data_IF_779574908665
#
_entry.id   IF_779574908665
#
_cell.length_a   1.000
_cell.length_b   1.000
_cell.length_c   1.000
_cell.angle_alpha   90.00
_cell.angle_beta   90.00
_cell.angle_gamma   90.00
#
_symmetry.space_group_name_H-M   'P 1'
#
loop_
_entity.id
_entity.type
_entity.pdbx_description
1 polymer ?
#
# COMPACT_ATOMS: atom_id res chain seq x y z
N UNK A 1 17.10 -23.62 -23.73
CA UNK A 1 17.08 -22.38 -23.40
C UNK A 1 17.20 -22.16 -21.95
N UNK A 2 18.35 -21.25 -21.80
CA UNK A 2 19.00 -21.30 -20.35
C UNK A 2 17.75 -20.28 -19.37
N UNK A 3 17.22 -20.85 -18.54
CA UNK A 3 16.22 -20.19 -17.44
C UNK A 3 17.13 -18.91 -17.43
N UNK A 4 15.97 -17.51 -17.58
CA UNK A 4 16.37 -16.36 -17.04
C UNK A 4 16.28 -16.06 -15.64
N UNK A 5 17.32 -16.37 -14.58
CA UNK A 5 17.79 -15.93 -13.49
C UNK A 5 17.66 -14.57 -12.98
N UNK A 6 16.88 -13.99 -12.23
CA UNK A 6 17.75 -12.13 -12.24
C UNK A 6 19.16 -12.47 -11.09
N UNK A 7 19.98 -12.98 -11.51
CA UNK A 7 21.06 -11.94 -10.99
C UNK A 7 21.53 -10.88 -10.62
N UNK A 8 20.84 -10.56 -11.11
CA UNK A 8 21.03 -9.10 -11.54
C UNK A 8 20.86 -8.31 -10.36
N UNK A 9 19.83 -8.94 -8.83
CA UNK A 9 19.59 -8.32 -8.14
C UNK A 9 20.54 -8.49 -7.16
N UNK A 10 22.02 -9.33 -7.31
CA UNK A 10 22.69 -10.16 -6.30
C UNK A 10 24.09 -8.99 -6.76
N UNK A 11 24.28 -8.85 -8.25
CA UNK A 11 25.60 -8.27 -8.80
C UNK A 11 25.82 -7.18 -9.08
N UNK A 12 24.51 -6.15 -9.96
CA UNK A 12 24.49 -4.92 -10.17
C UNK A 12 24.67 -3.73 -9.07
N UNK A 13 25.68 -2.84 -8.75
CA UNK A 13 25.44 -1.63 -8.06
C UNK A 13 23.91 -1.48 -7.53
N UNK A 14 23.77 -1.44 -6.32
CA UNK A 14 22.88 -1.00 -5.30
C UNK A 14 22.42 0.20 -5.54
N UNK A 15 22.80 1.19 -5.97
CA UNK A 15 22.03 2.79 -6.31
C UNK A 15 21.55 2.47 -7.79
N UNK A 16 21.74 1.85 -8.89
CA UNK A 16 21.24 1.41 -10.36
C UNK A 16 20.07 0.67 -9.98
N UNK A 17 20.36 -0.60 -9.62
CA UNK A 17 19.39 -1.54 -9.03
C UNK A 17 17.89 -0.59 -8.58
N UNK A 18 18.69 -0.26 -7.45
CA UNK A 18 16.86 0.52 -6.86
C UNK A 18 16.53 1.50 -7.40
N UNK A 19 17.48 2.55 -8.12
CA UNK A 19 16.76 3.16 -9.20
C UNK A 19 15.62 2.51 -10.32
N UNK A 20 16.02 1.29 -10.63
CA UNK A 20 15.36 0.82 -11.67
C UNK A 20 14.03 -0.24 -11.50
N UNK A 21 14.23 -0.40 -9.44
CA UNK A 21 13.47 -1.08 -9.45
C UNK A 21 11.77 0.24 -8.02
N UNK A 22 12.71 0.98 -8.07
CA UNK A 22 11.22 2.22 -7.14
C UNK A 22 11.25 2.82 -7.60
N UNK A 23 11.72 3.19 -8.97
CA UNK A 23 11.01 4.37 -9.86
C UNK A 23 10.43 4.17 -10.68
N UNK A 24 10.02 2.88 -11.37
CA UNK A 24 8.75 2.04 -11.55
C UNK A 24 7.57 2.27 -10.67
N UNK A 25 7.79 1.68 -9.65
CA UNK A 25 6.94 1.73 -8.74
C UNK A 25 6.41 2.62 -7.98
N UNK A 26 7.16 3.82 -8.05
CA UNK A 26 6.57 5.31 -7.70
C UNK A 26 5.51 5.59 -8.92
N UNK A 27 6.20 5.30 -10.29
CA UNK A 27 5.22 5.94 -11.10
C UNK A 27 3.97 5.10 -11.29
N UNK A 28 3.66 3.65 -11.15
CA UNK A 28 2.65 3.30 -10.78
C UNK A 28 1.91 3.55 -9.42
N UNK A 29 2.28 3.82 -8.75
CA UNK A 29 1.84 4.15 -7.21
C UNK A 29 0.66 5.61 -7.42
N UNK A 30 1.87 6.45 -7.96
CA UNK A 30 1.46 8.38 -7.98
C UNK A 30 -0.05 7.54 -9.38
N UNK A 31 0.61 7.26 -10.55
CA UNK A 31 -0.88 6.86 -11.96
C UNK A 31 -1.83 6.48 -10.69
N UNK A 32 -1.85 5.08 -10.30
CA UNK A 32 -3.12 4.87 -9.65
C UNK A 32 -4.10 5.87 -8.60
N UNK A 33 -2.79 6.77 -8.16
CA UNK A 33 -3.39 7.64 -7.34
C UNK A 33 -4.61 8.56 -7.74
N UNK A 34 -3.60 9.33 -8.62
CA UNK A 34 -4.35 10.17 -10.16
C UNK A 34 -5.61 9.57 -10.53
N UNK A 35 -5.35 8.24 -10.83
CA UNK A 35 -6.59 7.54 -11.28
C UNK A 35 -7.67 7.42 -10.78
N UNK A 36 -7.59 7.35 -9.31
CA UNK A 36 -9.02 7.10 -8.22
C UNK A 36 -9.03 8.38 -8.25
N UNK A 37 -8.64 9.82 -8.42
CA UNK A 37 -9.01 10.96 -8.27
C UNK A 37 -10.13 11.40 -9.52
N UNK A 38 -9.42 10.87 -10.71
CA UNK A 38 -9.93 11.04 -11.81
C UNK A 38 -11.37 10.60 -11.89
N UNK A 39 -11.57 9.19 -11.68
CA UNK A 39 -12.45 8.30 -11.66
C UNK A 39 -13.78 8.92 -10.88
N UNK A 40 -13.18 9.28 -9.57
CA UNK A 40 -14.68 10.15 -8.82
C UNK A 40 -14.88 11.62 -9.40
N UNK A 41 -13.94 11.63 -9.92
CA UNK A 41 -14.48 12.98 -10.55
C UNK A 41 -15.18 12.86 -11.79
N UNK A 42 -15.37 11.98 -12.42
CA UNK A 42 -16.32 11.46 -13.60
C UNK A 42 -17.65 11.10 -12.49
N UNK A 43 -17.77 10.12 -11.84
CA UNK A 43 -18.59 9.48 -11.26
C UNK A 43 -19.65 10.90 -10.58
N UNK A 44 -18.91 11.81 -9.94
CA UNK A 44 -19.54 12.96 -9.57
C UNK A 44 -20.16 13.89 -10.24
N UNK A 45 -19.54 13.92 -11.48
CA UNK A 45 -20.03 15.10 -12.10
C UNK A 45 -21.15 14.30 -13.50
N UNK A 46 -20.86 13.05 -13.62
CA UNK A 46 -21.91 12.14 -14.87
C UNK A 46 -23.32 11.84 -14.16
N UNK A 47 -22.88 11.18 -13.15
CA UNK A 47 -23.60 9.85 -12.01
C UNK A 47 -24.49 10.92 -11.16
N UNK A 48 -23.86 11.64 -10.19
CA UNK A 48 -24.24 12.64 -9.20
C UNK A 48 -23.64 12.49 -7.93
N UNK A 49 -23.96 13.65 -7.40
CA UNK A 49 -23.82 13.51 -5.86
C UNK A 49 -23.90 12.21 -4.70
N UNK A 50 -25.04 11.73 -5.11
CA UNK A 50 -25.81 10.73 -3.94
C UNK A 50 -24.87 9.45 -4.34
N UNK A 51 -24.44 8.99 -5.92
CA UNK A 51 -23.14 8.23 -6.21
C UNK A 51 -22.03 8.37 -5.29
N UNK A 52 -21.60 9.42 -5.84
CA UNK A 52 -20.40 9.92 -5.18
C UNK A 52 -20.16 9.34 -3.81
N UNK A 53 -20.92 10.03 -3.05
CA UNK A 53 -21.50 9.59 -1.66
C UNK A 53 -21.49 8.22 -1.20
N UNK A 54 -22.01 7.04 -2.34
CA UNK A 54 -22.37 5.75 -1.84
C UNK A 54 -20.63 5.31 -2.31
N UNK A 55 -20.02 5.26 -3.44
CA UNK A 55 -18.42 5.48 -4.11
C UNK A 55 -17.88 5.35 -2.27
N UNK A 56 -18.19 7.11 -2.10
CA UNK A 56 -16.79 7.43 -0.61
C UNK A 56 -17.48 6.70 0.52
N UNK A 57 -18.46 6.04 0.61
CA UNK A 57 -18.59 4.53 1.54
C UNK A 57 -18.02 3.67 1.61
N UNK A 58 -17.83 3.16 0.05
CA UNK A 58 -17.12 2.25 -0.17
C UNK A 58 -15.66 1.40 0.17
N UNK A 59 -15.20 2.85 0.11
CA UNK A 59 -13.96 3.09 -0.18
C UNK A 59 -12.75 2.49 0.99
N UNK A 60 -13.17 2.36 2.11
CA UNK A 60 -12.27 2.14 3.24
C UNK A 60 -12.62 0.74 3.01
N UNK A 61 -14.02 -0.28 2.90
CA UNK A 61 -13.77 -1.37 2.64
C UNK A 61 -13.04 -1.79 1.60
N UNK A 62 -12.74 -0.93 0.24
CA UNK A 62 -11.95 -1.48 -0.77
C UNK A 62 -10.85 -1.75 -0.24
N UNK A 63 -10.40 -0.90 0.37
CA UNK A 63 -8.69 -0.59 0.94
C UNK A 63 -8.89 -1.94 1.75
N UNK A 64 -9.78 -2.40 2.76
CA UNK A 64 -9.98 -3.42 3.32
C UNK A 64 -9.35 -4.89 2.26
N UNK A 65 -10.22 -5.06 1.49
CA UNK A 65 -10.25 -5.80 0.50
C UNK A 65 -8.71 -6.06 -0.05
N UNK A 66 -8.50 -4.77 -0.99
CA UNK A 66 -6.68 -4.69 -1.28
C UNK A 66 -6.36 -5.57 -0.48
N UNK A 67 -6.04 -4.93 1.22
CA UNK A 67 -5.41 -5.23 2.13
C UNK A 67 -5.26 -6.92 2.27
N UNK A 68 -6.24 -7.89 1.73
CA UNK A 68 -6.05 -9.57 1.78
C UNK A 68 -5.40 -9.73 0.15
N UNK A 69 -5.24 -8.65 -0.60
CA UNK A 69 -4.68 -8.99 -1.95
C UNK A 69 -3.63 -8.97 -1.46
N UNK A 70 -3.06 -7.53 -0.85
CA UNK A 70 -1.61 -7.30 -0.31
C UNK A 70 -0.95 -8.21 0.21
N UNK A 71 -1.79 -8.82 1.00
CA UNK A 71 -0.95 -9.94 2.22
C UNK A 71 -0.62 -11.08 1.77
N UNK A 72 -0.87 -11.24 0.49
CA UNK A 72 -0.43 -12.57 -0.15
C UNK A 72 0.33 -12.26 -1.24
N UNK A 73 0.37 -11.44 -1.72
CA UNK A 73 1.34 -10.49 -2.79
C UNK A 73 2.44 -10.35 -2.27
N UNK A 74 2.47 -9.52 -1.14
CA UNK A 74 3.90 -8.81 -0.31
C UNK A 74 4.37 -10.19 0.16
N UNK A 75 3.87 -10.73 1.18
CA UNK A 75 4.41 -12.10 1.45
C UNK A 75 5.02 -12.90 0.27
N UNK A 76 4.20 -13.20 -0.60
CA UNK A 76 5.00 -14.22 -1.66
C UNK A 76 6.11 -13.58 -2.09
N UNK A 77 6.45 -12.20 -2.56
CA UNK A 77 6.88 -11.30 -3.32
C UNK A 77 8.71 -11.82 -2.26
N UNK A 78 8.29 -11.53 -0.81
CA UNK A 78 9.42 -11.28 0.00
C UNK A 78 10.00 -12.69 0.56
N UNK A 79 9.03 -13.75 -0.05
CA UNK A 79 9.71 -15.66 0.24
C UNK A 79 10.35 -15.53 -1.09
N UNK A 80 10.20 -15.39 -1.96
CA UNK A 80 10.45 -15.56 -3.69
C UNK A 80 11.85 -15.04 -3.57
N UNK A 81 11.87 -13.47 -3.14
CA UNK A 81 13.00 -12.87 -3.32
C UNK A 81 14.33 -13.52 -2.45
N UNK A 82 13.50 -14.03 -1.41
CA UNK A 82 14.88 -14.43 -0.24
C UNK A 82 15.12 -16.19 -0.56
N UNK A 83 13.74 -17.15 -1.29
CA UNK A 83 14.81 -18.25 -2.16
C UNK A 83 15.46 -17.90 -3.32
N UNK A 84 15.03 -17.06 -3.83
CA UNK A 84 15.98 -16.83 -5.05
C UNK A 84 17.10 -16.52 -4.58
N UNK A 85 17.39 -15.56 -4.34
CA UNK A 85 19.38 -15.70 -3.06
C UNK A 85 19.42 -16.92 -2.52
N UNK A 86 18.83 -17.71 -2.12
CA UNK A 86 19.52 -19.16 -1.52
C UNK A 86 19.49 -20.10 -2.35
N UNK A 87 19.03 -19.28 -3.26
CA UNK A 87 19.44 -20.64 -5.05
C UNK A 87 18.25 -21.41 -5.30
N UNK A 88 16.93 -21.58 -3.75
CA UNK A 88 15.94 -22.12 -4.05
C UNK A 88 15.16 -22.32 -4.40
N UNK A 89 15.62 -22.48 -6.05
CA UNK A 89 14.19 -22.19 -7.43
C UNK A 89 13.15 -23.02 -7.06
N UNK A 90 13.02 -23.99 -6.59
CA UNK A 90 12.16 -25.37 -6.46
C UNK A 90 11.18 -24.54 -5.84
N UNK A 91 11.67 -23.94 -4.31
CA UNK A 91 10.78 -23.40 -3.31
C UNK A 91 10.38 -21.98 -4.19
N UNK A 92 10.92 -21.66 -4.43
CA UNK A 92 10.31 -19.65 -5.15
C UNK A 92 9.39 -20.18 -6.27
N UNK A 93 9.40 -21.16 -7.07
CA UNK A 93 8.20 -21.78 -8.14
C UNK A 93 7.00 -22.29 -7.40
N UNK A 94 7.16 -22.82 -6.40
CA UNK A 94 6.09 -23.48 -5.40
C UNK A 94 5.41 -22.19 -4.61
N UNK A 95 6.15 -21.01 -4.48
CA UNK A 95 5.33 -20.17 -3.61
C UNK A 95 4.58 -19.31 -5.17
N UNK A 96 5.15 -19.31 -5.87
CA UNK A 96 3.92 -18.74 -7.51
C UNK A 96 2.93 -19.13 -7.42
N UNK A 97 2.67 -20.82 -7.17
CA UNK A 97 1.65 -21.70 -7.58
C UNK A 97 0.82 -21.36 -5.98
N UNK A 98 1.05 -21.01 -5.24
CA UNK A 98 0.70 -21.34 -3.66
C UNK A 98 -0.08 -19.91 -3.81
N UNK A 99 0.51 -19.11 -4.18
CA UNK A 99 -0.17 -17.46 -3.76
C UNK A 99 -1.47 -17.79 -5.11
N UNK A 100 -1.40 -18.22 -6.22
CA UNK A 100 -2.45 -18.36 -6.87
C UNK A 100 -3.33 -18.93 -6.16
N UNK A 101 -3.39 -19.99 -5.74
CA UNK A 101 -4.22 -21.06 -5.12
C UNK A 101 -4.67 -19.83 -4.05
N UNK A 102 -3.75 -19.64 -2.91
CA UNK A 102 -4.36 -18.76 -1.76
C UNK A 102 -5.01 -17.41 -2.13
N UNK A 103 -4.80 -16.76 -3.37
CA UNK A 103 -5.43 -15.39 -4.15
C UNK A 103 -7.19 -15.86 -4.22
N UNK A 104 -7.08 -17.29 -4.92
CA UNK A 104 -8.20 -17.86 -5.23
C UNK A 104 -9.20 -18.05 -3.96
N UNK A 105 -8.69 -19.09 -2.86
CA UNK A 105 -9.67 -19.25 -2.23
C UNK A 105 -9.84 -18.21 -0.67
N UNK A 106 -8.94 -17.01 -0.74
CA UNK A 106 -8.82 -16.15 0.22
C UNK A 106 -10.20 -14.75 -0.52
N UNK A 107 -9.76 -14.38 -2.15
CA UNK A 107 -10.46 -14.14 -2.57
C UNK A 107 -12.30 -14.32 -2.86
N UNK A 108 -12.15 -15.72 -3.08
CA UNK A 108 -13.73 -16.39 -3.22
C UNK A 108 -14.16 -16.36 -1.78
N UNK A 109 -13.68 -16.13 -0.66
CA UNK A 109 -14.11 -16.73 1.00
C UNK A 109 -14.56 -15.42 0.96
N UNK A 110 -13.47 -13.88 0.68
CA UNK A 110 -13.83 -12.97 1.20
C UNK A 110 -15.46 -12.46 0.49
N UNK A 111 -14.82 -12.79 -0.92
CA UNK A 111 -16.24 -12.15 -1.85
C UNK A 111 -17.58 -12.95 -1.06
N UNK A 112 -17.80 -14.25 -0.74
CA UNK A 112 -19.03 -14.68 -0.11
C UNK A 112 -19.37 -14.30 1.21
N UNK A 113 -18.49 -13.90 2.12
CA UNK A 113 -18.64 -13.20 3.22
C UNK A 113 -19.38 -11.81 3.22
N UNK A 114 -18.54 -11.09 2.29
CA UNK A 114 -19.28 -9.27 1.78
C UNK A 114 -20.33 -9.85 1.11
N UNK A 115 -20.20 -10.58 0.25
CA UNK A 115 -21.52 -10.15 -0.53
C UNK A 115 -22.66 -10.67 0.19
N UNK A 116 -22.61 -11.53 1.18
CA UNK A 116 -23.65 -12.07 2.25
C UNK A 116 -24.02 -11.04 3.10
N UNK A 117 -23.24 -10.36 3.65
CA UNK A 117 -23.65 -9.32 4.85
C UNK A 117 -23.22 -7.64 3.83
N UNK A 118 -23.62 -7.42 2.61
CA UNK A 118 -23.01 -6.44 1.92
C UNK A 118 -23.63 -5.15 2.51
N UNK A 119 -24.91 -4.99 2.81
CA UNK A 119 -25.67 -3.83 3.08
C UNK A 119 -25.21 -3.55 4.54
N UNK A 120 -25.14 -4.28 5.61
CA UNK A 120 -24.88 -4.14 7.15
C UNK A 120 -23.26 -3.54 7.35
N UNK A 121 -22.71 -4.27 6.29
CA UNK A 121 -20.94 -3.71 6.05
C UNK A 121 -21.04 -2.39 5.54
N UNK A 122 -21.81 -2.10 4.49
CA UNK A 122 -21.38 -0.89 4.11
C UNK A 122 -22.37 0.51 4.73
N UNK A 123 -23.68 -0.33 5.06
CA UNK A 123 -24.29 0.73 6.61
C UNK A 123 -23.16 1.14 7.63
N UNK A 124 -22.37 0.40 8.08
CA UNK A 124 -21.24 0.43 9.15
C UNK A 124 -20.34 1.24 8.43
N UNK A 125 -20.23 1.76 7.37
CA UNK A 125 -19.10 2.62 6.58
C UNK A 125 -19.58 3.79 6.06
N UNK A 126 -20.62 4.23 6.29
CA UNK A 126 -21.16 5.20 6.59
C UNK A 126 -22.11 5.80 4.89
N UNK A 127 -22.85 4.03 4.14
CA UNK A 127 -24.04 4.39 3.51
C UNK A 127 -25.29 4.94 4.29
N UNK A 128 -26.01 6.12 3.92
CA UNK A 128 -26.91 6.43 4.16
C UNK A 128 -28.24 5.46 3.33
N UNK A 129 -29.35 5.85 3.51
CA UNK A 129 -30.57 5.22 2.98
C UNK A 129 -30.73 5.64 1.47
N UNK A 130 -30.22 6.65 1.47
CA UNK A 130 -30.20 7.32 -0.15
C UNK A 130 -29.05 6.51 -0.93
N UNK A 131 -27.74 6.80 -0.18
CA UNK A 131 -26.71 6.29 -0.96
C UNK A 131 -26.38 4.85 -0.71
N UNK A 132 -26.70 4.06 -0.52
CA UNK A 132 -26.68 2.41 -0.25
C UNK A 132 -27.03 1.90 -1.59
N UNK A 133 -28.08 2.35 -2.12
CA UNK A 133 -28.28 1.74 -3.34
C UNK A 133 -27.05 1.69 -4.58
N UNK A 134 -26.35 2.84 -4.66
CA UNK A 134 -25.14 3.21 -5.45
C UNK A 134 -24.22 2.66 -5.32
N UNK A 135 -24.03 2.55 -3.66
CA UNK A 135 -22.56 1.63 -2.73
C UNK A 135 -23.08 0.04 -3.35
N UNK A 136 -23.89 -0.58 -2.88
CA UNK A 136 -24.80 -1.94 -3.32
C UNK A 136 -24.17 -1.97 -4.55
N UNK A 137 -24.50 -1.56 -5.90
CA UNK A 137 -24.60 -1.89 -7.54
C UNK A 137 -23.15 -1.58 -7.86
N UNK A 138 -22.04 -0.76 -7.26
CA UNK A 138 -20.68 -0.53 -7.40
C UNK A 138 -19.97 -1.97 -6.66
N UNK A 139 -20.30 -1.92 -5.13
CA UNK A 139 -19.70 -2.87 -4.51
C UNK A 139 -20.28 -4.87 -4.90
N UNK A 140 -21.48 -5.01 -5.44
CA UNK A 140 -22.09 -6.01 -5.85
C UNK A 140 -20.89 -6.79 -7.20
N UNK A 141 -20.68 -5.80 -8.16
CA UNK A 141 -19.38 -6.12 -9.37
C UNK A 141 -18.07 -6.03 -8.75
N UNK A 142 -17.56 -5.11 -7.96
CA UNK A 142 -16.62 -5.26 -7.93
C UNK A 142 -16.20 -6.64 -7.01
N UNK A 143 -16.84 -6.66 -6.03
CA UNK A 143 -16.89 -7.88 -4.57
C UNK A 143 -17.00 -9.49 -5.79
N UNK A 144 -18.08 -9.38 -6.54
CA UNK A 144 -18.14 -10.99 -7.84
C UNK A 144 -16.74 -10.58 -8.39
N UNK A 145 -16.21 -10.45 -8.66
CA UNK A 145 -14.46 -10.47 -9.33
C UNK A 145 -13.68 -10.20 -8.47
N UNK A 146 -13.78 -9.62 -6.97
CA UNK A 146 -12.76 -9.46 -5.93
C UNK A 146 -11.51 -10.54 -6.80
N UNK A 147 -11.43 -11.74 -6.50
CA UNK A 147 -10.58 -12.25 -7.33
C UNK A 147 -9.34 -12.48 -8.30
N UNK A 148 -10.28 -11.40 -9.20
CA UNK A 148 -9.07 -10.77 -10.12
C UNK A 148 -8.20 -10.06 -9.48
N UNK A 149 -8.68 -9.05 -8.93
CA UNK A 149 -8.11 -7.72 -7.98
C UNK A 149 -7.11 -8.55 -7.43
N UNK A 150 -6.82 -9.31 -6.35
CA UNK A 150 -6.84 -10.07 -5.72
C UNK A 150 -5.58 -10.81 -6.34
N UNK A 151 -5.43 -11.56 -7.15
CA UNK A 151 -4.69 -12.23 -8.15
C UNK A 151 -3.93 -11.18 -8.98
N UNK A 152 -4.25 -9.94 -9.64
CA UNK A 152 -3.37 -9.04 -9.94
C UNK A 152 -2.83 -8.56 -9.29
N UNK A 153 -3.13 -8.01 -7.73
CA UNK A 153 -2.09 -7.09 -6.82
C UNK A 153 -1.20 -8.49 -6.32
N UNK A 154 -1.55 -9.29 -6.13
CA UNK A 154 -0.42 -10.69 -5.42
C UNK A 154 0.46 -10.94 -6.91
N UNK A 155 0.11 -11.03 -8.25
CA UNK A 155 1.03 -11.56 -9.22
C UNK A 155 1.82 -10.45 -9.50
N UNK A 156 1.33 -9.12 -9.25
CA UNK A 156 2.41 -7.65 -10.03
C UNK A 156 3.05 -7.84 -8.91
N UNK A 157 3.26 -7.85 -7.07
CA UNK A 157 4.43 -8.30 -6.49
C UNK A 157 5.40 -9.04 -6.82
N UNK A 158 4.53 -10.28 -7.21
CA UNK A 158 6.19 -11.39 -7.99
C UNK A 158 6.53 -11.07 -8.73
N UNK A 159 6.14 -10.24 -9.99
CA UNK A 159 6.59 -9.78 -10.94
C UNK A 159 7.96 -8.78 -10.52
N UNK A 160 8.06 -8.00 -9.18
CA UNK A 160 8.52 -7.67 -8.70
C UNK A 160 10.18 -8.46 -9.01
N UNK A 161 9.41 -9.70 -7.57
CA UNK A 161 10.68 -10.27 -7.21
C UNK A 161 11.12 -11.53 -8.17
N UNK A 162 10.63 -11.37 -9.68
CA UNK A 162 10.78 -12.05 -10.78
C UNK A 162 12.04 -11.58 -11.56
N UNK A 163 12.20 -9.90 -11.52
CA UNK A 163 12.89 -9.48 -12.06
C UNK A 163 12.16 -8.34 -12.72
N UNK A 164 11.49 -8.41 -13.42
CA UNK A 164 10.63 -7.28 -14.32
C UNK A 164 9.63 -6.42 -13.50
N UNK A 165 10.52 -5.66 -12.86
CA UNK A 165 9.70 -3.65 -12.36
C UNK A 165 9.44 -3.12 -12.98
N UNK A 166 10.25 -3.14 -14.52
CA UNK A 166 9.84 -2.06 -15.15
C UNK A 166 8.36 -2.51 -15.92
N UNK A 167 8.34 -4.46 -16.16
CA UNK A 167 6.96 -5.03 -17.03
C UNK A 167 5.67 -4.78 -15.74
N UNK A 168 5.81 -4.81 -14.62
CA UNK A 168 4.86 -4.58 -13.42
C UNK A 168 4.50 -3.28 -13.38
N UNK A 169 5.64 -2.44 -13.73
CA UNK A 169 4.82 -0.55 -13.84
C UNK A 169 4.26 -0.40 -15.30
N UNK A 170 4.25 -1.32 -16.11
CA UNK A 170 3.86 -0.98 -17.84
C UNK A 170 2.70 -1.58 -17.70
N UNK A 171 2.09 -2.79 -16.73
CA UNK A 171 1.27 -3.23 -16.53
C UNK A 171 0.18 -2.83 -15.82
N UNK A 172 0.70 -1.85 -15.03
CA UNK A 172 -0.38 -1.17 -13.72
C UNK A 172 -0.63 0.45 -14.80
N UNK A 173 0.65 0.54 -14.88
CA UNK A 173 0.08 2.04 -16.25
C UNK A 173 -1.20 1.70 -17.83
N UNK A 174 -0.60 0.84 -17.77
CA UNK A 174 -1.48 0.29 -19.01
C UNK A 174 -3.29 0.19 -18.73
N UNK A 175 -3.40 -0.73 -17.46
CA UNK A 175 -4.86 -1.01 -16.66
C UNK A 175 -5.21 0.51 -16.37
N UNK A 176 -4.52 1.28 -15.29
CA UNK A 176 -4.98 2.65 -15.26
C UNK A 176 -6.05 3.37 -16.80
N UNK A 177 -4.83 3.28 -17.89
CA UNK A 177 -5.25 3.97 -19.01
C UNK A 177 -6.17 2.97 -20.01
N UNK A 178 -6.69 2.07 -19.93
CA UNK A 178 -7.77 0.88 -20.17
C UNK A 178 -9.06 1.50 -19.24
N UNK A 179 -8.65 1.56 -18.21
CA UNK A 179 -9.91 1.91 -17.13
C UNK A 179 -10.38 3.84 -17.41
N UNK A 180 -9.33 4.48 -17.41
CA UNK A 180 -9.76 5.75 -17.95
C UNK A 180 -10.19 6.16 -19.12
N UNK A 181 -10.23 5.17 -19.99
CA UNK A 181 -10.81 5.20 -21.49
C UNK A 181 -11.94 4.55 -21.20
N UNK A 182 -12.07 3.22 -20.13
CA UNK A 182 -13.45 2.66 -20.53
C UNK A 182 -14.52 3.43 -19.64
N UNK A 183 -14.51 4.27 -18.75
CA UNK A 183 -15.37 5.02 -17.38
C UNK A 183 -15.95 5.64 -17.92
N UNK A 184 -15.46 6.72 -19.55
CA UNK A 184 -16.09 7.33 -20.37
C UNK A 184 -17.52 6.89 -20.76
N UNK A 185 -16.72 5.67 -21.68
CA UNK A 185 -17.63 4.72 -22.62
C UNK A 185 -18.63 4.01 -21.65
N UNK A 186 -18.29 3.77 -20.89
CA UNK A 186 -20.04 3.15 -19.87
C UNK A 186 -20.39 3.81 -19.00
N UNK A 187 -19.72 4.81 -18.54
CA UNK A 187 -20.42 5.61 -17.93
C UNK A 187 -21.76 7.09 -18.93
N UNK A 188 -21.31 7.26 -19.54
CA UNK A 188 -21.33 8.19 -20.34
C UNK A 188 -22.34 8.04 -21.61
N UNK A 189 -21.48 6.81 -22.05
CA UNK A 189 -22.03 6.95 -23.82
C UNK A 189 -22.95 6.21 -23.29
N UNK A 190 -22.92 4.25 -22.67
CA UNK A 190 -23.49 3.57 -22.62
C UNK A 190 -24.84 3.98 -20.88
N UNK A 191 -24.48 4.71 -20.71
CA UNK A 191 -25.25 5.00 -19.35
C UNK A 191 -25.44 4.15 -18.67
N UNK A 192 -24.80 3.79 -18.11
CA UNK A 192 -24.54 2.53 -17.32
C UNK A 192 -24.23 2.93 -15.72
N UNK A 193 -24.12 4.25 -15.60
CA UNK A 193 -24.00 5.37 -14.39
C UNK A 193 -22.48 4.88 -13.68
N UNK A 194 -22.76 4.63 -12.04
CA UNK A 194 -22.00 3.91 -11.49
C UNK A 194 -21.41 2.48 -11.69
N UNK A 195 -22.49 1.74 -12.19
CA UNK A 195 -22.15 0.30 -12.91
C UNK A 195 -20.90 0.09 -13.96
N UNK A 196 -21.19 1.07 -14.47
CA UNK A 196 -20.54 1.07 -15.40
C UNK A 196 -18.80 1.56 -15.56
N UNK A 197 -18.41 2.34 -13.88
CA UNK A 197 -17.42 2.79 -13.22
C UNK A 197 -16.71 0.83 -13.05
N UNK A 198 -17.78 0.70 -12.34
CA UNK A 198 -17.55 -0.94 -11.84
C UNK A 198 -16.53 -2.08 -13.12
N UNK A 199 -17.45 -2.07 -13.70
CA UNK A 199 -17.64 -3.13 -15.06
C UNK A 199 -15.61 -2.63 -15.72
N UNK A 200 -15.90 -0.74 -15.89
CA UNK A 200 -14.48 -0.39 -16.27
C UNK A 200 -13.16 -1.03 -15.08
N UNK A 201 -13.29 -1.12 -14.17
CA UNK A 201 -12.49 -1.69 -12.95
C UNK A 201 -12.19 -2.97 -13.21
N UNK A 202 -13.13 -3.62 -13.38
CA UNK A 202 -12.93 -4.95 -13.53
C UNK A 202 -12.11 -5.43 -15.15
N UNK A 203 -12.63 -4.75 -16.11
CA UNK A 203 -12.12 -5.20 -17.42
C UNK A 203 -10.17 -4.81 -17.22
N UNK A 204 -10.27 -3.51 -16.82
CA UNK A 204 -9.01 -3.01 -17.27
C UNK A 204 -8.41 -4.38 -15.83
N UNK A 205 -8.14 -4.32 -14.97
CA UNK A 205 -7.56 -5.57 -13.82
C UNK A 205 -7.47 -7.15 -14.66
N UNK A 206 -8.57 -7.33 -15.16
CA UNK A 206 -8.62 -8.79 -16.34
C UNK A 206 -7.54 -8.92 -17.08
N UNK A 207 -7.41 -7.76 -17.79
CA UNK A 207 -6.57 -7.62 -19.13
C UNK A 207 -5.24 -7.46 -18.24
N UNK A 208 -4.91 -6.63 -17.59
CA UNK A 208 -3.63 -6.94 -16.44
C UNK A 208 -3.04 -8.07 -16.24
N UNK A 209 -4.28 -8.93 -15.46
CA UNK A 209 -4.06 -9.75 -14.48
C UNK A 209 -4.04 -11.13 -16.30
N UNK A 210 -4.58 -11.17 -16.83
CA UNK A 210 -4.03 -12.03 -18.26
C UNK A 210 -2.73 -11.59 -18.96
N UNK A 211 -2.43 -10.60 -18.91
CA UNK A 211 -0.99 -10.21 -19.41
C UNK A 211 -0.10 -10.35 -18.45
N UNK A 212 -0.39 -10.29 -17.21
CA UNK A 212 0.87 -11.69 -16.37
C UNK A 212 0.80 -12.72 -16.32
N UNK A 213 -0.31 -13.54 -16.24
CA UNK A 213 -0.31 -15.05 -16.66
C UNK A 213 0.21 -15.36 -17.52
N UNK A 214 0.52 -14.79 -18.70
CA UNK A 214 0.84 -14.87 -20.06
C UNK A 214 1.90 -14.67 -20.28
N UNK A 215 2.93 -14.33 -19.45
CA UNK A 215 4.17 -13.69 -19.01
C UNK A 215 4.79 -15.00 -17.94
N UNK A 216 4.00 -15.71 -16.74
CA UNK A 216 4.61 -16.57 -16.39
C UNK A 216 3.84 -17.70 -17.07
N UNK A 217 3.35 -17.81 -18.02
CA UNK A 217 3.07 -18.99 -19.21
C UNK A 217 4.41 -18.99 -19.44
N UNK A 218 4.87 -18.29 -20.14
CA UNK A 218 6.45 -18.38 -21.14
C UNK A 218 7.78 -19.38 -20.04
N UNK A 219 7.72 -20.52 -20.66
CA UNK A 219 8.89 -22.25 -20.00
C UNK A 219 10.35 -21.14 -20.05
N UNK A 220 10.49 -19.85 -20.74
CA UNK A 220 12.03 -19.44 -20.92
C UNK A 220 12.37 -18.83 -19.30
N UNK A 221 10.92 -17.85 -18.70
CA UNK A 221 11.18 -17.38 -17.31
C UNK A 221 11.30 -18.23 -16.08
N UNK A 222 12.48 -18.49 -15.44
CA UNK A 222 12.94 -19.19 -14.07
C UNK A 222 11.26 -19.53 -13.28
N UNK A 223 11.09 -18.43 -13.12
CA UNK A 223 9.16 -18.80 -12.53
C UNK A 223 8.44 -18.62 -13.60
N UNK A 224 7.62 -20.33 -13.97
CA UNK A 224 6.44 -20.30 -14.82
C UNK A 224 5.24 -21.09 -14.52
N UNK A 225 4.15 -20.80 -14.72
CA UNK A 225 3.10 -22.24 -14.33
C UNK A 225 3.70 -23.29 -14.91
N UNK A 226 3.33 -24.34 -13.97
CA UNK A 226 3.87 -25.91 -14.64
C UNK A 226 2.97 -26.45 -13.55
N UNK A 227 2.63 -27.76 -13.77
CA UNK A 227 1.05 -28.99 -13.22
C UNK A 227 2.39 -29.05 -11.94
N UNK A 228 1.97 -29.11 -10.97
CA UNK A 228 1.91 -29.62 -9.78
C UNK A 228 1.81 -28.24 -8.57
N UNK A 229 2.07 -27.39 -9.11
CA UNK A 229 2.76 -26.17 -8.53
C UNK A 229 1.66 -25.07 -7.33
N UNK A 230 0.54 -25.57 -7.38
CA UNK A 230 -1.09 -25.49 -7.32
C UNK A 230 -1.21 -26.01 -5.60
N UNK A 231 -0.45 -27.26 -5.40
CA UNK A 231 -0.82 -27.88 -4.27
C UNK A 231 -0.31 -26.80 -2.74
N UNK A 232 -0.75 -26.53 -1.97
CA UNK A 232 -0.61 -25.83 -0.57
C UNK A 232 0.58 -26.12 -0.01
N UNK A 233 1.35 -25.87 0.29
CA UNK A 233 2.16 -26.14 1.20
C UNK A 233 2.26 -25.42 2.52
N UNK A 234 1.87 -25.97 3.49
CA UNK A 234 1.74 -25.47 5.01
C UNK A 234 2.89 -24.31 5.51
N UNK A 235 4.17 -25.11 5.22
CA UNK A 235 4.97 -24.15 5.10
C UNK A 235 5.57 -22.71 4.46
N UNK A 236 4.70 -22.82 2.89
CA UNK A 236 5.07 -21.82 2.24
C UNK A 236 3.93 -20.58 2.70
N UNK A 237 2.88 -21.39 2.76
CA UNK A 237 1.55 -20.71 3.46
C UNK A 237 1.58 -19.57 4.92
N UNK A 238 2.25 -20.44 5.33
CA UNK A 238 2.62 -19.94 6.95
C UNK A 238 3.47 -19.03 6.58
N UNK A 239 4.70 -18.76 5.92
CA UNK A 239 5.70 -18.15 5.83
C UNK A 239 5.24 -16.71 5.04
N UNK A 240 4.42 -16.97 3.84
CA UNK A 240 3.83 -16.16 2.66
C UNK A 240 2.61 -15.25 3.64
N UNK A 241 1.53 -16.11 4.93
CA UNK A 241 0.79 -15.42 5.69
C UNK A 241 1.25 -14.12 6.75
N UNK A 242 2.50 -14.74 7.36
CA UNK A 242 2.69 -14.15 8.36
C UNK A 242 3.56 -12.83 8.60
N UNK A 243 4.33 -13.14 6.86
CA UNK A 243 4.79 -11.82 6.37
C UNK A 243 4.26 -10.62 6.09
N UNK A 244 3.02 -11.13 5.39
CA UNK A 244 1.47 -10.27 4.83
C UNK A 244 0.52 -10.09 5.42
N UNK A 245 1.16 -10.56 7.04
CA UNK A 245 0.39 -10.05 8.07
C UNK A 245 0.36 -8.72 8.12
N UNK A 246 1.88 -7.96 8.75
CA UNK A 246 2.07 -6.59 8.57
C UNK A 246 1.24 -5.86 8.04
N UNK A 247 1.45 -5.39 6.36
CA UNK A 247 0.71 -4.46 5.69
C UNK A 247 -0.73 -4.95 5.83
N UNK A 248 -1.28 -6.19 6.09
CA UNK A 248 -2.80 -6.12 5.98
C UNK A 248 -3.17 -5.52 7.10
N UNK A 249 -2.63 -6.25 8.50
CA UNK A 249 -3.40 -4.52 10.11
C UNK A 249 -2.95 -3.46 9.53
N UNK A 250 -1.51 -3.35 9.22
CA UNK A 250 -1.77 -1.83 8.91
C UNK A 250 -2.44 -1.35 7.77
N UNK A 251 -3.26 -1.48 7.30
CA UNK A 251 -4.01 -1.32 6.19
C UNK A 251 -5.79 -1.37 6.98
N UNK A 252 -5.68 -2.30 7.68
CA UNK A 252 -6.82 -2.43 8.62
C UNK A 252 -6.61 -1.55 9.54
N UNK A 253 -5.77 -1.52 10.47
CA UNK A 253 -5.86 -0.37 11.46
C UNK A 253 -6.18 0.89 10.87
N UNK A 254 -5.42 1.54 9.71
CA UNK A 254 -5.60 3.18 9.31
C UNK A 254 -6.65 3.65 8.72
N UNK A 255 -7.76 2.19 8.79
CA UNK A 255 -9.22 2.58 8.25
C UNK A 255 -9.69 2.43 9.44
N UNK A 256 -9.48 2.38 10.57
CA UNK A 256 -9.70 2.37 11.90
C UNK A 256 -9.48 3.91 12.59
N UNK A 257 -8.11 3.63 12.33
CA UNK A 257 -7.71 5.62 12.24
C UNK A 257 -7.76 6.52 11.68
N UNK A 258 -8.20 6.71 10.45
CA UNK A 258 -8.96 7.44 9.96
C UNK A 258 -10.59 7.56 10.22
N UNK A 259 -11.49 6.86 10.64
CA UNK A 259 -12.79 7.15 11.52
C UNK A 259 -12.58 7.67 12.65
N UNK A 260 -11.73 7.05 13.52
CA UNK A 260 -11.42 8.43 14.53
C UNK A 260 -10.91 9.53 14.19
N UNK A 261 -10.01 9.64 13.94
CA UNK A 261 -9.43 10.90 13.28
C UNK A 261 -10.30 11.71 12.67
N UNK A 262 -11.53 11.41 11.70
CA UNK A 262 -12.64 12.07 11.34
C UNK A 262 -13.66 12.28 12.40
N UNK A 263 -13.91 11.75 13.48
CA UNK A 263 -14.82 12.15 14.48
C UNK A 263 -14.23 12.90 15.55
N UNK A 264 -13.19 12.81 15.94
CA UNK A 264 -12.48 14.14 16.72
C UNK A 264 -12.50 15.26 16.08
N UNK A 265 -11.97 15.58 14.70
CA UNK A 265 -12.08 16.91 13.62
C UNK A 265 -12.63 17.26 13.99
N UNK A 266 -14.36 16.26 13.61
CA UNK A 266 -15.54 16.92 13.41
C UNK A 266 -16.43 17.45 14.94
N UNK A 267 -15.84 16.68 16.19
CA UNK A 267 -16.07 17.00 17.53
C UNK A 267 -16.07 18.31 17.91
N UNK A 268 -14.15 18.32 17.86
CA UNK A 268 -13.68 19.27 18.41
C UNK A 268 -13.50 20.79 17.60
N UNK A 269 -13.77 20.40 15.87
CA UNK A 269 -13.43 21.69 15.38
C UNK A 269 -14.14 21.89 14.14
N UNK A 270 -15.72 20.82 13.94
CA UNK A 270 -16.66 21.18 13.46
C UNK A 270 -16.22 20.86 11.98
N UNK A 271 -17.26 21.04 10.97
CA UNK A 271 -16.83 20.23 9.38
C UNK A 271 -15.90 21.27 8.99
N UNK A 272 -15.08 22.49 9.48
CA UNK A 272 -14.24 22.80 9.09
C UNK A 272 -12.81 22.33 9.28
N UNK A 273 -12.86 22.33 10.75
CA UNK A 273 -11.48 21.35 10.93
C UNK A 273 -11.37 19.83 10.17
N UNK A 274 -12.74 19.26 9.62
CA UNK A 274 -12.85 17.91 9.15
C UNK A 274 -12.66 17.83 7.56
N UNK A 275 -12.63 19.05 6.87
CA UNK A 275 -12.25 19.87 5.52
C UNK A 275 -10.84 19.95 5.28
N UNK A 276 -9.92 21.01 6.44
CA UNK A 276 -8.96 21.29 6.81
C UNK A 276 -8.21 19.89 6.82
N UNK A 277 -8.65 18.89 7.68
CA UNK A 277 -7.75 17.49 7.85
C UNK A 277 -8.03 16.61 6.59
N UNK A 278 -8.83 16.34 5.54
CA UNK A 278 -8.77 16.11 4.08
C UNK A 278 -7.94 16.88 3.43
N UNK A 279 -7.54 18.15 3.27
CA UNK A 279 -6.89 18.51 2.95
C UNK A 279 -5.14 17.96 3.38
N UNK A 280 -4.91 18.53 4.18
CA UNK A 280 -3.90 18.38 5.02
C UNK A 280 -2.90 16.90 5.22
N UNK A 281 -4.27 15.30 5.29
CA UNK A 281 -4.07 14.38 4.58
C UNK A 281 -3.85 14.09 3.41
N UNK A 282 -4.84 14.61 1.94
CA UNK A 282 -4.16 14.63 0.72
C UNK A 282 -2.66 14.79 0.82
N UNK A 283 -2.39 15.77 1.21
CA UNK A 283 -0.85 16.88 0.39
C UNK A 283 0.36 16.10 1.27
N UNK A 284 -0.39 15.51 2.40
CA UNK A 284 0.48 14.19 3.24
C UNK A 284 0.90 12.72 2.17
N UNK A 285 -0.08 12.37 1.94
CA UNK A 285 -0.70 11.14 0.92
C UNK A 285 0.30 11.21 -0.35
N UNK A 286 0.72 11.75 -0.70
CA UNK A 286 1.71 12.23 -2.06
C UNK A 286 3.11 11.88 -1.55
N UNK A 287 3.48 12.46 -0.52
CA UNK A 287 4.90 12.26 -0.28
C UNK A 287 4.81 10.58 0.23
N UNK A 288 3.45 10.22 1.13
CA UNK A 288 3.94 8.46 1.80
C UNK A 288 4.00 7.88 0.29
N UNK A 289 3.47 8.15 -0.64
CA UNK A 289 3.21 7.50 -1.88
C UNK A 289 4.32 7.02 -2.46
N UNK A 290 5.28 8.14 -2.67
CA UNK A 290 6.94 8.42 -3.04
C UNK A 290 7.30 7.19 -1.97
N UNK A 291 7.07 7.56 -0.82
CA UNK A 291 7.87 6.53 -0.04
C UNK A 291 7.76 4.79 0.11
N UNK A 292 6.53 5.32 0.03
CA UNK A 292 5.83 3.64 -0.48
C UNK A 292 6.37 2.94 -2.03
N UNK A 293 6.42 3.68 -2.60
CA UNK A 293 7.29 3.32 -3.97
C UNK A 293 8.56 2.88 -4.03
N UNK A 294 8.98 3.77 -3.20
CA UNK A 294 10.51 3.30 -2.93
C UNK A 294 10.51 1.91 -1.77
N UNK A 295 10.09 1.59 -0.58
CA UNK A 295 10.01 0.36 -0.43
C UNK A 295 9.48 -0.47 -1.61
N UNK A 296 8.34 -0.75 -2.36
CA UNK A 296 8.40 -1.73 -2.78
C UNK A 296 9.43 -1.60 -4.26
N UNK A 297 10.12 -0.82 -4.22
CA UNK A 297 11.59 -1.05 -5.05
C UNK A 297 12.49 -1.70 -4.39
N UNK A 298 12.94 -1.56 -3.02
CA UNK A 298 13.82 -2.22 -1.81
C UNK A 298 13.47 -3.57 -1.63
N UNK A 299 11.82 -3.74 -1.32
CA UNK A 299 11.86 -5.32 -0.92
C UNK A 299 12.26 -6.10 -1.97
N UNK A 300 12.18 -6.14 -3.15
CA UNK A 300 13.31 -7.67 -3.98
C UNK A 300 14.28 -7.67 -3.97
N UNK A 301 15.10 -6.54 -3.82
CA UNK A 301 16.22 -6.07 -3.78
C UNK A 301 17.17 -6.71 -2.09
N UNK A 302 16.44 -6.28 -0.86
CA UNK A 302 16.95 -7.10 0.28
C UNK A 302 16.53 -7.84 0.51
N UNK A 303 15.10 -8.55 -0.10
CA UNK A 303 15.11 -10.02 0.17
C UNK A 303 16.21 -11.04 -0.45
N UNK A 304 16.12 -10.66 -1.47
CA UNK A 304 17.33 -11.36 -2.30
C UNK A 304 18.49 -11.40 -1.81
N UNK A 305 19.53 -10.66 -1.51
CA UNK A 305 20.66 -10.10 -0.74
C UNK A 305 20.67 -10.86 0.64
N UNK A 306 19.76 -10.08 1.54
CA UNK A 306 19.37 -11.40 2.68
C UNK A 306 19.26 -12.71 2.30
N UNK A 307 18.48 -13.64 1.80
CA UNK A 307 18.77 -15.16 1.25
C UNK A 307 20.28 -15.28 0.35
N UNK A 308 20.86 -14.58 -0.08
CA UNK A 308 22.59 -14.49 -0.47
C UNK A 308 23.50 -14.78 0.48
N UNK A 309 23.27 -14.35 1.43
CA UNK A 309 23.87 -13.82 2.65
C UNK A 309 24.65 -12.85 2.52
N UNK A 310 23.95 -11.86 1.44
CA UNK A 310 24.90 -10.63 1.35
C UNK A 310 24.84 -9.42 2.03
N UNK A 311 25.60 -9.67 3.20
CA UNK A 311 25.19 -8.58 4.45
C UNK A 311 25.27 -7.08 3.92
N UNK A 312 26.71 -6.82 3.51
CA UNK A 312 27.11 -5.38 3.14
C UNK A 312 25.78 -5.14 2.21
N UNK A 313 25.44 -5.58 1.26
CA UNK A 313 24.24 -5.32 0.27
C UNK A 313 23.14 -5.11 0.59
N UNK A 314 22.55 -5.49 1.42
CA UNK A 314 21.22 -5.43 2.55
C UNK A 314 21.35 -4.27 3.06
N UNK A 315 22.86 -3.99 3.84
CA UNK A 315 22.54 -2.68 4.41
C UNK A 315 23.11 -1.08 3.20
N UNK A 316 23.63 -1.73 2.47
CA UNK A 316 23.60 -0.42 1.73
C UNK A 316 22.26 -0.35 1.31
N UNK A 317 21.45 -1.29 0.76
CA UNK A 317 20.15 -0.89 -0.28
C UNK A 317 19.29 -0.27 1.04
N UNK A 318 19.54 -0.33 2.60
CA UNK A 318 18.61 -0.13 3.43
C UNK A 318 18.83 1.45 3.63
N UNK A 319 20.44 1.63 3.35
CA UNK A 319 20.77 2.92 3.69
C UNK A 319 20.18 4.05 2.81
N UNK A 320 20.69 3.39 1.61
CA UNK A 320 20.16 4.20 0.03
C UNK A 320 18.49 4.69 0.48
N UNK A 321 17.88 3.35 0.51
CA UNK A 321 16.58 3.87 0.76
C UNK A 321 15.69 4.45 2.05
N UNK A 322 16.68 4.91 2.93
CA UNK A 322 16.64 5.78 4.17
C UNK A 322 17.02 7.04 3.50
N UNK A 323 17.99 6.97 2.98
CA UNK A 323 18.21 8.68 2.61
C UNK A 323 17.86 9.36 1.57
N UNK A 324 16.78 8.66 0.40
CA UNK A 324 15.86 8.79 -0.51
C UNK A 324 14.37 8.72 0.01
N UNK A 325 13.86 7.82 1.04
CA UNK A 325 12.52 8.50 2.06
C UNK A 325 12.74 9.83 2.86
N UNK A 326 13.78 10.03 3.36
CA UNK A 326 14.44 11.01 4.25
C UNK A 326 14.15 12.40 3.57
N UNK A 327 14.84 12.25 2.28
CA UNK A 327 14.64 13.49 1.56
C UNK A 327 13.51 13.86 0.99
N UNK A 328 12.87 12.76 0.27
CA UNK A 328 11.27 12.76 0.16
C UNK A 328 10.53 13.70 1.40
N UNK A 329 10.52 13.42 2.53
CA UNK A 329 10.17 13.50 3.86
C UNK A 329 10.46 15.24 4.39
N UNK A 330 12.08 15.40 4.31
CA UNK A 330 12.20 16.51 4.72
C UNK A 330 11.58 17.45 3.17
N UNK A 331 11.37 17.69 2.12
CA UNK A 331 10.51 18.25 1.28
C UNK A 331 9.01 18.31 1.57
N UNK A 332 8.70 17.38 2.02
CA UNK A 332 7.13 17.55 2.86
C UNK A 332 7.13 18.62 4.27
N UNK A 333 8.00 18.26 4.70
CA UNK A 333 8.35 19.32 5.90
C UNK A 333 8.53 20.21 5.64
N UNK A 334 9.65 20.63 4.88
CA UNK A 334 9.90 22.41 4.35
C UNK A 334 8.58 23.10 3.72
N UNK A 335 7.58 22.13 3.05
CA UNK A 335 6.40 22.67 2.32
C UNK A 335 5.36 22.92 3.25
N UNK A 336 5.26 22.17 4.33
CA UNK A 336 4.77 22.38 5.85
C UNK A 336 5.14 23.36 6.81
N UNK A 337 6.27 23.51 6.54
CA UNK A 337 6.57 25.11 7.38
C UNK A 337 6.59 26.06 6.69
N UNK A 338 7.38 26.01 5.77
CA UNK A 338 6.96 27.70 5.21
C UNK A 338 6.42 27.87 3.84
N UNK A 339 5.70 27.03 3.57
CA UNK A 339 4.53 27.42 2.37
C UNK A 339 3.52 27.02 2.46
N UNK A 340 2.85 26.51 3.90
CA UNK A 340 1.91 25.68 4.09
C UNK A 340 0.41 25.73 3.04
N UNK A 341 -0.17 27.38 2.93
CA UNK A 341 -1.18 27.70 2.24
C UNK A 341 -0.88 27.18 0.94
N UNK A 342 0.16 27.27 0.17
CA UNK A 342 0.26 27.20 -1.20
C UNK A 342 -0.73 25.84 -2.01
N UNK A 343 -0.04 24.36 -1.08
CA UNK A 343 -0.80 23.40 -1.16
C UNK A 343 -2.37 23.38 -1.04
N UNK A 344 -2.67 23.84 0.17
CA UNK A 344 -3.54 23.98 0.48
C UNK A 344 -5.02 25.00 -0.31
N UNK A 345 -4.68 26.07 -1.03
CA UNK A 345 -4.68 26.99 -1.60
C UNK A 345 -5.27 25.99 -3.21
N UNK A 346 -4.53 25.14 -3.33
CA UNK A 346 -5.49 23.91 -4.56
C UNK A 346 -6.25 23.46 -4.31
N UNK A 347 -6.96 23.21 -3.10
CA UNK A 347 -8.38 22.57 -3.00
C UNK A 347 -9.11 23.55 -2.61
N UNK A 348 -9.11 24.70 -2.34
CA UNK A 348 -10.30 25.30 -1.77
C UNK A 348 -9.55 27.20 -1.40
N UNK A 349 -10.77 27.88 -2.15
CA UNK A 349 -10.17 29.21 -1.45
C UNK A 349 -11.48 29.71 -0.61
N UNK A 350 -11.37 29.34 0.58
CA UNK A 350 -12.18 29.05 2.03
C UNK A 350 -11.25 29.87 2.76
N UNK A 351 -10.54 30.69 3.20
CA UNK A 351 -9.24 31.26 3.61
C UNK A 351 -9.55 30.78 5.46
N UNK A 352 -10.73 30.87 5.85
CA UNK A 352 -10.97 29.75 7.30
C UNK A 352 -10.29 28.29 7.28
N UNK A 353 -10.49 27.73 5.66
CA UNK A 353 -10.02 26.29 5.78
C UNK A 353 -8.50 25.92 5.33
N UNK A 354 -8.13 27.18 4.58
CA UNK A 354 -6.94 26.93 4.03
C UNK A 354 -5.86 27.56 5.79
N UNK A 355 -6.44 28.54 6.39
CA UNK A 355 -5.64 28.93 7.90
C UNK A 355 -5.62 27.66 8.34
N UNK A 356 -6.81 26.78 8.92
CA UNK A 356 -6.67 25.94 9.57
C UNK A 356 -6.00 24.68 9.02
N UNK A 357 -6.41 24.31 7.57
CA UNK A 357 -5.23 23.42 7.14
C UNK A 357 -4.02 23.72 7.38
N UNK A 358 -3.28 24.58 6.96
CA UNK A 358 -1.83 25.42 7.46
C UNK A 358 -1.38 25.02 8.65
N UNK A 359 -1.99 25.99 9.42
CA UNK A 359 -2.16 25.30 10.78
C UNK A 359 -1.94 23.84 11.38
N UNK A 360 -2.74 23.08 10.78
CA UNK A 360 -2.67 21.62 11.24
C UNK A 360 -1.25 21.08 10.49
N UNK A 361 -1.10 21.34 8.68
CA UNK A 361 -0.13 20.47 8.20
C UNK A 361 1.47 21.01 9.12
N UNK A 362 1.61 22.97 9.74
CA UNK A 362 2.63 22.63 10.36
C UNK A 362 2.95 21.72 11.54
N UNK A 363 1.67 21.62 12.25
CA UNK A 363 1.92 20.72 13.12
C UNK A 363 2.38 18.91 12.59
N UNK A 364 1.46 18.57 12.04
CA UNK A 364 1.62 16.82 11.35
C UNK A 364 3.21 16.60 10.91
N UNK A 365 3.72 17.93 10.20
CA UNK A 365 4.92 17.53 9.72
C UNK A 365 6.33 17.98 10.28
N UNK A 366 6.35 18.39 12.00
CA UNK A 366 6.96 18.49 12.86
C UNK A 366 7.94 17.59 12.61
N UNK A 367 7.36 16.18 12.44
CA UNK A 367 8.37 14.65 12.74
C UNK A 367 8.51 13.78 11.37
N UNK A 368 8.02 14.78 10.29
CA UNK A 368 8.08 13.87 9.19
C UNK A 368 9.53 13.61 8.49
N UNK A 369 10.45 14.79 8.77
CA UNK A 369 12.08 14.19 8.43
C UNK A 369 12.52 12.66 8.90
N UNK A 370 11.34 12.33 9.95
CA UNK A 370 12.15 10.93 11.15
C UNK A 370 11.18 9.71 10.28
N UNK A 371 9.83 10.33 9.82
CA UNK A 371 8.79 9.15 9.54
C UNK A 371 9.10 8.71 7.84
N UNK A 372 10.17 9.17 6.83
CA UNK A 372 10.43 8.58 5.89
C UNK A 372 11.19 6.92 6.37
N UNK A 373 12.33 7.38 7.39
CA UNK A 373 13.05 6.15 7.66
C UNK A 373 12.29 5.19 8.77
N UNK A 374 11.48 5.68 8.97
CA UNK A 374 10.57 4.86 10.23
C UNK A 374 9.87 3.85 9.44
N UNK A 375 9.42 4.36 8.27
CA UNK A 375 8.43 3.28 6.92
C UNK A 375 9.26 2.25 6.96
N UNK A 376 10.67 2.81 5.95
CA UNK A 376 11.38 2.14 5.24
C UNK A 376 11.87 0.96 6.38
N UNK A 377 12.28 1.27 7.52
CA UNK A 377 12.77 0.23 8.67
C UNK A 377 11.77 -1.00 8.92
N UNK A 378 10.24 0.14 8.80
CA UNK A 378 9.32 -1.47 8.83
C UNK A 378 9.20 -2.42 7.73
N UNK A 379 8.81 -1.84 7.05
CA UNK A 379 9.05 -2.33 5.44
C UNK A 379 10.73 -3.06 5.52
N UNK A 380 12.22 -2.63 5.67
CA UNK A 380 12.99 -3.86 5.85
C UNK A 380 12.67 -4.85 6.26
N UNK A 381 12.34 -5.04 7.70
CA UNK A 381 12.22 -6.31 8.59
C UNK A 381 11.22 -7.09 7.16
N UNK A 382 9.72 -6.64 6.99
CA UNK A 382 9.35 -7.23 6.14
C UNK A 382 9.97 -8.00 5.24
N UNK A 383 11.28 -7.17 4.53
CA UNK A 383 11.94 -7.52 2.93
C UNK A 383 12.75 -8.63 3.99
N UNK A 384 12.90 -8.88 4.77
CA UNK A 384 13.97 -9.69 5.14
C UNK A 384 13.54 -10.88 5.55
N UNK A 385 12.23 -10.77 5.80
CA UNK A 385 11.13 -12.32 6.41
C UNK A 385 10.84 -12.25 8.07
N UNK A 386 11.33 -10.74 8.53
CA UNK A 386 11.52 -10.79 10.07
C UNK A 386 9.99 -10.22 10.22
N UNK A 387 8.45 -11.08 10.14
CA UNK A 387 7.48 -10.85 9.99
C UNK A 387 6.75 -10.19 11.56
N UNK A 388 7.51 -10.40 12.26
CA UNK A 388 7.32 -10.16 14.14
C UNK A 388 7.78 -8.81 14.32
N UNK A 389 8.81 -8.13 13.81
CA UNK A 389 9.20 -6.98 14.17
C UNK A 389 8.56 -6.08 13.16
N UNK A 390 8.53 -6.47 11.72
CA UNK A 390 7.29 -5.66 11.08
C UNK A 390 6.25 -5.55 11.62
N UNK A 391 5.52 -6.30 11.98
CA UNK A 391 3.91 -6.51 12.37
C UNK A 391 4.14 -5.25 13.67
N UNK A 392 4.99 -5.34 14.66
CA UNK A 392 5.31 -4.56 15.92
C UNK A 392 5.35 -3.32 15.38
N UNK A 393 6.31 -2.79 14.73
CA UNK A 393 6.51 -1.48 14.45
C UNK A 393 5.59 -1.08 13.27
N UNK A 394 4.21 -2.15 12.78
CA UNK A 394 3.55 -1.20 12.13
C UNK A 394 2.80 -1.01 13.12
N UNK A 395 1.95 -1.61 14.29
CA UNK A 395 0.84 -1.90 15.09
C UNK A 395 1.41 -0.88 15.85
N UNK A 396 2.29 -0.94 16.76
CA UNK A 396 3.06 0.41 17.85
C UNK A 396 2.41 2.09 17.32
N UNK A 397 2.37 2.33 15.73
CA UNK A 397 2.73 3.28 15.31
C UNK A 397 1.07 3.92 15.36
N UNK A 398 0.52 3.14 14.82
CA UNK A 398 -1.36 3.44 14.95
C UNK A 398 -1.81 2.86 16.43
N UNK A 399 -1.90 1.60 16.68
CA UNK A 399 -2.65 0.85 18.29
C UNK A 399 -2.01 1.44 19.50
N UNK A 400 -0.79 1.79 19.54
CA UNK A 400 0.01 1.38 20.87
C UNK A 400 -0.07 3.43 20.89
N UNK A 401 0.34 3.75 19.69
CA UNK A 401 0.77 5.74 20.71
C UNK A 401 -0.69 6.35 19.47
N UNK A 402 -0.90 6.63 18.26
CA UNK A 402 -1.89 7.29 17.50
C UNK A 402 -3.54 7.13 18.14
N UNK A 403 -3.78 5.68 18.27
CA UNK A 403 -5.39 5.55 18.78
C UNK A 403 -5.33 6.42 20.12
N UNK A 404 -4.00 5.80 21.07
CA UNK A 404 -4.78 6.48 22.84
C UNK A 404 -4.40 7.98 22.77
N UNK A 405 -3.41 8.40 22.01
CA UNK A 405 -3.45 10.24 21.43
C UNK A 405 -4.39 10.78 20.61
N UNK A 406 -5.17 10.12 19.88
CA UNK A 406 -6.47 10.71 19.48
C UNK A 406 -7.63 10.80 20.15
N UNK A 407 -7.67 9.93 21.47
CA UNK A 407 -8.20 9.92 22.13
C UNK A 407 -8.51 10.47 23.41
N UNK A 408 -6.87 10.86 23.72
CA UNK A 408 -6.56 11.26 25.10
C UNK A 408 -5.90 13.04 25.07
N UNK A 409 -5.19 13.33 24.24
CA UNK A 409 -5.19 14.68 23.89
C UNK A 409 -6.26 15.50 23.55
N UNK A 410 -6.96 15.16 22.76
CA UNK A 410 -7.80 16.28 22.48
C UNK A 410 -8.87 17.00 23.65
N UNK A 411 -8.77 16.01 24.74
CA UNK A 411 -9.65 16.29 25.73
C UNK A 411 -8.62 17.31 26.88
N UNK A 412 -7.36 17.33 26.78
CA UNK A 412 -6.19 18.69 27.28
C UNK A 412 -5.93 19.66 26.32
N UNK A 413 -5.80 19.39 24.90
CA UNK A 413 -5.60 20.53 23.91
C UNK A 413 -6.60 20.87 22.96
N UNK A 414 -8.11 20.54 22.84
CA UNK A 414 -9.19 20.51 22.19
C UNK A 414 -8.62 20.01 20.30
N UNK A 415 -9.18 21.00 19.54
CA UNK A 415 -8.42 20.70 18.28
C UNK A 415 -7.52 20.70 17.93
N UNK A 416 -6.39 21.08 18.54
CA UNK A 416 -4.76 21.10 18.58
C UNK A 416 -4.01 19.70 18.84
N UNK A 417 -5.12 19.28 19.88
CA UNK A 417 -4.68 17.68 20.56
C UNK A 417 -4.91 16.96 19.78
N UNK A 418 -5.78 16.38 18.62
CA UNK A 418 -6.03 15.90 17.71
C UNK A 418 -5.13 16.15 16.23
N UNK A 419 -4.59 17.15 16.35
CA UNK A 419 -3.59 17.96 15.16
C UNK A 419 -2.02 16.82 15.66
N UNK A 420 -1.76 17.11 17.31
CA UNK A 420 -0.30 16.75 17.95
C UNK A 420 -0.65 15.56 18.35
N UNK A 421 -1.70 14.77 17.67
CA UNK A 421 -1.70 13.10 18.09
C UNK A 421 -0.72 12.70 17.12
N UNK A 422 -0.58 13.08 15.97
CA UNK A 422 -0.06 12.24 14.77
C UNK A 422 1.98 12.70 14.88
N UNK A 423 2.11 13.77 15.21
CA UNK A 423 3.64 13.60 15.36
C UNK A 423 3.79 13.40 16.50
N UNK A 424 3.35 12.98 17.95
CA UNK A 424 3.41 12.07 18.91
C UNK A 424 3.78 10.34 18.59
N UNK A 425 2.95 10.17 17.86
CA UNK A 425 2.33 8.49 17.38
C UNK A 425 3.57 8.20 16.73
N UNK A 426 4.31 9.35 15.57
CA UNK A 426 5.27 9.32 14.94
C UNK A 426 6.76 9.19 15.41
N UNK A 427 6.76 9.84 16.66
CA UNK A 427 7.96 10.52 16.98
C UNK A 427 7.99 9.01 18.30
N UNK A 428 7.26 8.65 18.89
CA UNK A 428 7.29 7.56 19.70
C UNK A 428 7.37 6.27 18.39
N UNK A 429 7.08 5.70 17.56
CA UNK A 429 7.28 4.81 16.53
C UNK A 429 8.93 5.12 15.55
N UNK A 430 9.17 6.26 16.04
CA UNK A 430 10.61 6.01 15.26
C UNK A 430 11.80 6.05 16.41
N UNK A 431 11.54 6.11 17.65
CA UNK A 431 12.61 6.25 18.78
C UNK A 431 12.38 4.24 18.58
N UNK A 432 11.32 3.77 18.74
CA UNK A 432 10.86 1.89 18.85
C UNK A 432 12.14 1.80 16.95
N UNK A 433 11.78 2.12 16.11
CA UNK A 433 12.25 1.60 14.91
C UNK A 433 14.34 1.66 15.02
N UNK A 434 14.25 2.90 15.67
CA UNK A 434 15.30 3.47 15.80
C UNK A 434 16.56 1.99 16.87
N UNK A 435 15.74 1.92 17.64
CA UNK A 435 16.20 0.92 19.02
C UNK A 435 16.23 -0.40 18.13
N UNK A 436 14.75 -1.17 17.15
CA UNK A 436 14.88 -2.24 16.73
C UNK A 436 15.91 -2.70 15.88
N UNK A 437 16.24 -1.39 14.95
CA UNK A 437 17.42 -1.52 13.68
C UNK A 437 18.66 -1.32 14.72
N UNK A 438 19.05 -0.82 15.35
CA UNK A 438 20.19 -0.67 16.10
C UNK A 438 20.83 -1.80 16.69
N UNK A 439 19.82 -2.70 17.40
CA UNK A 439 19.54 -4.15 18.62
C UNK A 439 19.80 -5.12 17.24
N UNK A 440 19.35 -4.79 16.13
CA UNK A 440 19.55 -6.19 15.13
C UNK A 440 20.98 -6.26 14.39
N UNK A 441 21.65 -4.47 14.20
CA UNK A 441 22.87 -4.29 13.14
C UNK A 441 23.96 -4.89 14.40
N UNK A 442 23.57 -4.66 15.73
CA UNK A 442 24.25 -5.23 16.57
C UNK A 442 24.48 -6.97 16.70
N UNK A 443 23.50 -7.76 16.49
CA UNK A 443 23.17 -8.77 16.50
C UNK A 443 23.69 -9.37 15.25
N UNK A 444 24.07 -9.07 13.89
CA UNK A 444 24.41 -9.48 13.01
C UNK A 444 25.84 -9.24 12.99
N UNK A 445 26.30 -7.94 13.45
CA UNK A 445 27.97 -7.90 13.44
C UNK A 445 28.06 -8.80 14.61
N UNK A 446 28.14 -9.09 15.50
CA UNK A 446 28.81 -10.54 16.78
C UNK A 446 28.74 -11.92 16.34
N UNK A 447 27.85 -12.09 15.46
CA UNK A 447 27.49 -13.45 14.73
C UNK A 447 28.63 -13.33 13.75
N UNK A 448 29.00 -12.25 13.15
CA UNK A 448 30.29 -12.16 12.56
C UNK A 448 31.44 -12.38 12.50
N UNK A 449 31.75 -11.09 13.68
CA UNK A 449 32.88 -11.46 14.54
C UNK A 449 33.17 -13.00 15.44
N UNK A 450 31.79 -13.59 15.77
CA UNK A 450 32.33 -15.04 16.10
C UNK A 450 32.40 -16.12 15.27
N UNK A 451 32.33 -15.54 13.81
CA UNK A 451 32.69 -16.71 12.65
C UNK A 451 34.03 -16.17 12.16
N UNK A 452 34.32 -15.24 11.95
CA UNK A 452 35.72 -14.90 11.68
C UNK A 452 37.20 -15.39 12.93
#
# INVERSE_FOLDING_TARGET
MAQRVPTELGEKPIGILLMNYALPAIMAMVASSLYNIVDRAFIGHYVGTLALGGLTATFPFMNLGAAFGAMVGVGACTVISVRLGQKDYATAQNVLGNTITLNLILGTLFTIVCLTFLDPILQIFGASETTLPYAREYMQIVLAFNVISHSYLGLNAIMRAAGHPITAMALTLCGVMVNAALDPLFIIVLDMGIRGAAIATIISQSLALAAILLLFSRKSELLHLRRGIYKLKASIVRQTLAIGMSPFLMNSCACLVVLLLNRSMQEYGGDNALAAYGIVNSIAFVFIMIVMGLNQGMQPIAGYNWGAHQNDRVWQVLRYTMTAATAVTIIGFLTGMFIPEMPARIFTNDEQIVSMAAHGFRICVLIFPLVGGQIVVSHFFQSIGHAGKSIFLSLSRQLIFLIPGILILPKYLGLDGVWYSMPFADAMSCIIAATLLWWQVRHIRSKEESKA
#
